data_IF_328357645014
#
_entry.id   IF_328357645014
#
_cell.length_a   1.000
_cell.length_b   1.000
_cell.length_c   1.000
_cell.angle_alpha   90.00
_cell.angle_beta   90.00
_cell.angle_gamma   90.00
#
_symmetry.space_group_name_H-M   'P 1'
#
loop_
_entity.id
_entity.type
_entity.pdbx_description
1 polymer ?
#
# COMPACT_ATOMS: atom_id res chain seq x y z
N UNK A 1 -2.56 -10.88 -14.40
CA UNK A 1 -2.44 -10.36 -13.01
C UNK A 1 -1.99 -11.47 -12.57
N UNK A 2 -1.30 -11.19 -11.74
CA UNK A 2 -0.49 -12.58 -10.97
C UNK A 2 -0.92 -12.12 -9.12
N UNK A 3 -1.47 -13.10 -8.54
CA UNK A 3 -1.70 -12.75 -7.37
C UNK A 3 -1.43 -13.80 -6.27
N UNK A 4 -1.25 -12.96 -4.82
CA UNK A 4 -1.18 -14.08 -3.81
C UNK A 4 0.02 -15.03 -3.44
N UNK A 5 1.42 -15.02 -4.12
CA UNK A 5 2.37 -15.47 -4.24
C UNK A 5 3.49 -14.75 -3.78
N UNK A 6 4.36 -16.24 -3.39
CA UNK A 6 5.95 -15.74 -3.36
C UNK A 6 7.33 -15.71 -4.53
N UNK A 7 7.50 -14.13 -5.17
CA UNK A 7 8.28 -14.44 -6.39
C UNK A 7 9.33 -14.41 -5.74
N UNK A 8 10.53 -15.55 -6.25
CA UNK A 8 12.34 -15.27 -4.84
C UNK A 8 13.12 -15.70 -5.52
N UNK A 9 14.63 -15.33 -5.28
CA UNK A 9 15.77 -16.27 -5.71
C UNK A 9 15.73 -16.60 -7.12
N UNK A 10 14.92 -15.12 -7.84
CA UNK A 10 15.56 -14.83 -9.27
C UNK A 10 16.70 -13.72 -9.24
N UNK A 11 17.41 -14.38 -10.23
CA UNK A 11 18.72 -14.03 -10.65
C UNK A 11 18.81 -13.58 -12.05
N UNK A 12 18.71 -12.09 -12.86
CA UNK A 12 18.89 -11.66 -13.74
C UNK A 12 19.81 -10.52 -14.32
N UNK A 13 20.00 -10.05 -15.25
CA UNK A 13 20.90 -8.67 -15.39
C UNK A 13 20.05 -7.47 -14.90
N UNK A 14 18.65 -7.79 -15.23
CA UNK A 14 17.15 -6.70 -14.82
C UNK A 14 16.02 -7.33 -14.40
N UNK A 15 15.24 -7.27 -13.74
CA UNK A 15 14.02 -7.58 -13.49
C UNK A 15 13.85 -9.25 -12.97
N UNK A 16 14.83 -9.54 -11.78
CA UNK A 16 15.81 -10.47 -10.99
C UNK A 16 14.44 -11.41 -10.70
N UNK A 17 13.22 -11.20 -10.08
CA UNK A 17 12.05 -11.33 -9.96
C UNK A 17 11.27 -11.37 -11.12
N UNK A 18 10.83 -10.20 -11.66
CA UNK A 18 9.53 -10.29 -12.56
C UNK A 18 10.56 -9.02 -14.01
N UNK A 19 9.81 -9.55 -15.28
CA UNK A 19 10.51 -8.61 -15.99
C UNK A 19 9.26 -8.45 -17.04
N UNK A 20 9.09 -7.34 -17.53
CA UNK A 20 7.33 -6.77 -18.20
C UNK A 20 8.06 -5.92 -19.54
N UNK A 21 8.64 -7.24 -20.63
CA UNK A 21 8.83 -6.43 -22.02
C UNK A 21 7.83 -5.92 -23.34
N UNK A 22 6.52 -6.63 -22.60
CA UNK A 22 5.42 -6.85 -23.74
C UNK A 22 4.07 -6.26 -23.32
N UNK A 23 3.41 -5.81 -24.59
CA UNK A 23 2.30 -4.65 -24.73
C UNK A 23 1.16 -4.57 -23.51
N UNK A 24 1.41 -4.93 -22.23
CA UNK A 24 -0.03 -5.01 -21.25
C UNK A 24 0.61 -4.65 -19.82
N UNK A 25 0.22 -3.96 -19.09
CA UNK A 25 0.18 -4.19 -17.92
C UNK A 25 0.24 -4.96 -17.09
N UNK A 26 0.79 -5.04 -16.04
CA UNK A 26 0.88 -6.09 -14.99
C UNK A 26 0.51 -5.91 -13.67
N UNK A 27 -0.57 -6.18 -13.11
CA UNK A 27 -1.43 -6.36 -12.42
C UNK A 27 -0.89 -7.24 -10.93
N UNK A 28 0.49 -6.93 -9.92
CA UNK A 28 0.85 -7.93 -8.72
C UNK A 28 -0.14 -7.63 -7.63
N UNK A 29 -0.96 -8.39 -7.50
CA UNK A 29 -1.86 -8.25 -6.07
C UNK A 29 -1.37 -9.26 -5.09
N UNK A 30 -1.61 -8.96 -3.91
CA UNK A 30 -1.11 -9.72 -2.34
C UNK A 30 0.71 -10.44 -2.74
N UNK A 31 1.42 -10.04 -3.67
CA UNK A 31 2.11 -10.34 -4.09
C UNK A 31 3.90 -10.31 -3.15
N UNK A 32 4.14 -11.32 -2.99
CA UNK A 32 6.23 -10.72 -2.35
C UNK A 32 6.91 -11.21 -3.10
N UNK A 33 7.54 -10.04 -3.72
CA UNK A 33 9.11 -10.14 -4.05
C UNK A 33 9.95 -10.25 -3.72
N UNK A 34 10.54 -11.09 -3.12
CA UNK A 34 12.16 -11.03 -2.14
C UNK A 34 13.07 -12.13 -2.40
N UNK A 35 14.25 -11.20 -2.19
CA UNK A 35 15.04 -12.09 -1.99
C UNK A 35 15.54 -12.43 -3.83
N UNK A 36 15.64 -11.69 -4.27
CA UNK A 36 15.79 -11.59 -5.76
C UNK A 36 16.91 -10.41 -5.86
N UNK A 37 17.91 -11.01 -7.22
CA UNK A 37 19.37 -10.51 -7.20
C UNK A 37 18.72 -9.96 -9.10
N UNK A 38 19.25 -8.52 -8.67
CA UNK A 38 19.63 -8.20 -9.94
C UNK A 38 21.36 -7.51 -10.54
N UNK A 39 21.98 -7.87 -11.30
CA UNK A 39 23.44 -7.55 -11.31
C UNK A 39 23.87 -6.72 -12.82
N UNK A 40 22.84 -6.50 -13.33
CA UNK A 40 23.39 -5.76 -14.57
C UNK A 40 21.95 -4.59 -14.92
N UNK A 41 22.38 -4.37 -16.17
CA UNK A 41 21.15 -2.93 -16.40
C UNK A 41 20.30 -3.40 -18.02
N UNK A 42 19.09 -2.90 -18.12
CA UNK A 42 18.29 -3.27 -19.30
C UNK A 42 19.24 -2.62 -20.36
N UNK A 43 19.23 -2.91 -21.55
CA UNK A 43 19.57 -2.26 -22.91
C UNK A 43 19.10 -1.01 -23.23
N UNK A 44 17.80 -0.79 -22.50
CA UNK A 44 17.25 0.47 -22.99
C UNK A 44 17.31 1.58 -21.83
N UNK A 45 18.52 0.96 -21.14
CA UNK A 45 18.81 2.98 -20.56
C UNK A 45 19.39 2.05 -19.11
N UNK A 46 19.75 3.43 -17.89
CA UNK A 46 20.94 2.75 -16.79
C UNK A 46 20.32 2.26 -15.94
N UNK A 47 19.12 1.74 -16.39
CA UNK A 47 18.26 1.48 -14.87
C UNK A 47 17.98 -0.48 -15.15
N UNK A 48 18.07 -0.81 -13.69
CA UNK A 48 17.26 -2.29 -13.37
C UNK A 48 16.98 -1.82 -12.08
N UNK A 49 15.76 -3.43 -11.96
CA UNK A 49 15.07 -3.62 -11.02
C UNK A 49 15.30 -5.30 -10.17
N UNK A 50 15.72 -5.60 -8.99
CA UNK A 50 16.36 -6.96 -8.44
C UNK A 50 14.84 -7.29 -8.20
N UNK A 51 13.59 -6.92 -7.78
CA UNK A 51 12.51 -7.31 -7.54
C UNK A 51 11.99 -7.71 -8.76
N UNK A 52 11.50 -6.16 -9.63
CA UNK A 52 10.91 -6.23 -10.84
C UNK A 52 11.23 -5.27 -11.80
N UNK A 53 11.19 -4.87 -12.97
CA UNK A 53 11.65 -4.20 -13.70
C UNK A 53 10.73 -3.89 -14.94
N UNK A 54 10.24 -3.03 -15.75
CA UNK A 54 9.48 -2.66 -16.58
C UNK A 54 9.36 -1.56 -17.36
N UNK A 55 9.70 -1.92 -18.72
CA UNK A 55 9.75 -0.86 -20.00
C UNK A 55 8.65 0.14 -20.16
N UNK A 56 7.78 -0.06 -20.89
CA UNK A 56 6.95 0.99 -21.43
C UNK A 56 5.30 0.46 -20.33
N UNK A 57 4.68 -0.08 -20.10
CA UNK A 57 3.62 -0.94 -19.16
C UNK A 57 3.86 -0.73 -17.88
N UNK A 58 2.61 -0.61 -17.12
CA UNK A 58 2.58 -0.09 -15.55
C UNK A 58 3.16 -1.59 -14.80
N UNK A 59 4.00 -1.58 -14.46
CA UNK A 59 4.03 -2.86 -13.10
C UNK A 59 3.34 -2.12 -12.04
N UNK A 60 1.98 -2.77 -11.56
CA UNK A 60 0.72 -2.35 -10.70
C UNK A 60 1.50 -3.10 -9.26
N UNK A 61 1.28 -2.48 -8.25
CA UNK A 61 1.79 -3.45 -6.81
C UNK A 61 0.59 -2.81 -6.60
N UNK A 62 -0.27 -4.04 -5.75
CA UNK A 62 -1.50 -3.79 -4.78
C UNK A 62 -1.67 -4.57 -3.91
N UNK A 63 -1.86 -4.06 -2.61
CA UNK A 63 -1.35 -4.92 -1.40
C UNK A 63 0.21 -5.93 -1.15
N UNK A 64 1.14 -5.09 -1.95
CA UNK A 64 1.78 -6.01 -2.22
C UNK A 64 3.38 -5.50 -1.39
N UNK A 65 4.18 -6.46 -1.62
CA UNK A 65 5.33 -6.26 -0.63
C UNK A 65 6.56 -6.66 -1.57
N UNK A 66 7.65 -5.85 -1.71
CA UNK A 66 8.72 -5.89 -2.19
C UNK A 66 9.93 -5.75 -0.96
N UNK A 67 10.93 -7.19 -1.04
CA UNK A 67 11.68 -7.33 0.43
C UNK A 67 12.75 -7.89 0.39
N UNK A 68 13.77 -7.58 0.80
CA UNK A 68 14.98 -8.45 0.60
C UNK A 68 15.69 -8.46 -1.08
N UNK A 69 15.33 -7.77 -1.66
CA UNK A 69 16.40 -8.19 -2.90
C UNK A 69 17.24 -6.44 -2.99
N UNK A 70 18.44 -7.32 -3.72
CA UNK A 70 19.72 -7.40 -3.57
C UNK A 70 20.38 -6.73 -5.28
N UNK A 71 20.71 -5.21 -4.98
CA UNK A 71 21.56 -5.15 -6.29
C UNK A 71 23.20 -5.48 -5.92
N UNK A 72 24.35 -5.10 -6.88
CA UNK A 72 25.63 -5.01 -6.76
C UNK A 72 26.62 -4.11 -5.48
N UNK A 73 25.56 -3.39 -5.37
CA UNK A 73 26.02 -1.99 -4.45
C UNK A 73 24.66 -2.05 -3.57
N UNK A 74 25.07 -0.81 -3.05
CA UNK A 74 23.73 -0.16 -2.48
C UNK A 74 24.37 1.80 -2.41
N UNK A 75 25.07 2.27 -3.74
CA UNK A 75 25.84 3.34 -4.50
C UNK A 75 24.83 3.93 -4.60
N UNK A 76 24.62 4.65 -4.07
CA UNK A 76 23.52 5.91 -4.75
C UNK A 76 23.97 6.93 -6.09
N UNK A 77 25.15 6.30 -6.25
CA UNK A 77 26.14 6.92 -7.57
C UNK A 77 25.37 5.70 -8.97
N UNK A 78 24.60 4.84 -8.68
CA UNK A 78 24.60 3.99 -9.58
C UNK A 78 22.43 3.46 -9.57
N UNK A 79 22.13 3.27 -10.71
CA UNK A 79 21.11 3.48 -11.02
C UNK A 79 20.06 2.13 -10.85
N UNK A 80 20.34 0.86 -10.15
CA UNK A 80 19.96 -0.17 -9.49
C UNK A 80 18.36 0.18 -8.54
N UNK A 81 17.37 -0.54 -9.13
CA UNK A 81 16.40 -0.65 -7.74
C UNK A 81 15.95 -2.13 -7.31
N UNK A 82 15.15 -1.63 -6.30
CA UNK A 82 14.91 -2.80 -6.18
C UNK A 82 13.38 -3.19 -6.76
N UNK A 83 12.94 -2.00 -7.51
CA UNK A 83 12.08 -1.58 -8.60
C UNK A 83 12.46 -0.76 -9.57
N UNK A 84 12.41 -1.32 -10.56
CA UNK A 84 12.87 -0.18 -11.76
C UNK A 84 11.97 -0.12 -13.12
N UNK A 85 12.25 0.89 -13.89
CA UNK A 85 11.27 1.75 -15.01
C UNK A 85 9.63 1.77 -14.60
N UNK A 86 8.56 1.59 -15.54
CA UNK A 86 7.28 2.30 -14.96
C UNK A 86 6.48 1.30 -13.84
N UNK A 87 6.16 1.67 -13.02
CA UNK A 87 5.62 0.73 -11.73
C UNK A 87 4.82 1.87 -10.72
N UNK A 88 4.11 0.97 -10.37
CA UNK A 88 2.95 2.04 -9.55
C UNK A 88 2.64 1.05 -8.33
N UNK A 89 2.72 1.62 -7.18
CA UNK A 89 2.72 1.14 -6.17
C UNK A 89 1.61 1.58 -5.29
N UNK A 90 0.21 1.13 -4.62
CA UNK A 90 -0.91 1.24 -3.84
C UNK A 90 -0.55 0.47 -2.64
N UNK A 91 -1.07 0.64 -1.46
CA UNK A 91 -1.08 0.46 -0.15
C UNK A 91 -0.22 -1.01 -0.32
N UNK A 92 0.95 -0.48 -0.76
CA UNK A 92 2.19 -1.67 -0.50
C UNK A 92 3.11 -0.93 -0.17
N UNK A 93 4.35 -2.21 0.50
CA UNK A 93 5.79 -1.91 1.19
C UNK A 93 6.72 -2.09 -0.03
N UNK A 94 7.50 -1.16 0.06
CA UNK A 94 8.38 -1.39 -0.52
C UNK A 94 9.74 -1.19 0.30
N UNK A 95 9.92 -2.65 1.21
CA UNK A 95 10.84 -2.12 2.54
C UNK A 95 12.08 -3.34 2.32
N UNK A 96 13.46 -2.54 3.43
CA UNK A 96 14.59 -3.84 3.92
C UNK A 96 15.24 -4.13 2.62
N UNK A 97 15.28 -3.85 1.50
CA UNK A 97 15.75 -3.71 0.21
C UNK A 97 17.74 -3.31 0.42
N UNK A 98 18.45 -4.34 -0.23
CA UNK A 98 19.63 -3.85 -0.55
C UNK A 98 20.05 -3.12 -1.58
N UNK A 99 19.61 -2.54 -2.06
CA UNK A 99 19.68 -2.06 -3.07
C UNK A 99 19.98 -0.80 -3.45
N UNK A 100 20.65 -0.23 -4.54
CA UNK A 100 20.93 1.28 -4.54
C UNK A 100 20.20 2.58 -4.53
N UNK A 101 18.33 2.24 -4.85
CA UNK A 101 17.04 2.80 -4.96
C UNK A 101 16.36 2.05 -4.72
N UNK A 102 15.34 2.32 -3.73
CA UNK A 102 14.27 1.19 -3.78
C UNK A 102 13.00 1.35 -5.18
N UNK A 103 12.87 2.94 -5.31
CA UNK A 103 12.03 3.04 -6.76
C UNK A 103 13.23 3.69 -7.78
N UNK A 104 13.08 3.27 -8.61
CA UNK A 104 14.14 4.17 -9.75
C UNK A 104 13.35 4.55 -11.44
N UNK A 105 13.30 5.53 -11.46
CA UNK A 105 12.53 5.41 -12.93
C UNK A 105 13.49 6.73 -13.99
N UNK A 106 14.47 5.78 -14.29
CA UNK A 106 15.29 6.69 -15.27
C UNK A 106 14.85 7.07 -16.45
N UNK A 107 15.88 7.93 -17.43
CA UNK A 107 15.73 8.08 -18.77
C UNK A 107 15.70 6.65 -19.60
N UNK A 108 14.84 6.32 -19.33
CA UNK A 108 14.81 4.90 -20.40
C UNK A 108 14.59 5.18 -21.91
N UNK A 109 15.52 5.21 -23.33
CA UNK A 109 15.23 4.88 -24.61
C UNK A 109 14.31 4.26 -24.72
N UNK A 110 14.11 3.56 -24.58
CA UNK A 110 13.10 2.31 -24.90
C UNK A 110 11.94 2.72 -24.18
N UNK A 111 11.40 3.59 -23.30
CA UNK A 111 10.46 4.05 -22.53
C UNK A 111 10.10 5.26 -22.84
N UNK A 112 8.54 5.64 -23.95
CA UNK A 112 8.41 6.15 -23.85
C UNK A 112 7.33 7.23 -23.45
N UNK A 113 7.13 6.42 -22.02
CA UNK A 113 6.45 7.15 -20.96
C UNK A 113 7.03 8.26 -20.01
N UNK A 114 6.40 8.92 -19.67
CA UNK A 114 6.93 10.67 -18.64
C UNK A 114 7.00 10.52 -17.82
N UNK A 115 6.23 9.57 -16.91
CA UNK A 115 5.83 9.34 -15.85
C UNK A 115 6.36 8.04 -15.42
N UNK A 116 6.97 8.16 -13.93
CA UNK A 116 7.58 6.77 -13.27
C UNK A 116 6.38 5.77 -12.82
N UNK A 117 4.88 6.71 -12.27
CA UNK A 117 3.86 5.54 -12.01
C UNK A 117 3.18 6.56 -10.39
N UNK A 118 2.33 5.81 -9.86
CA UNK A 118 1.72 6.86 -8.62
C UNK A 118 2.01 5.68 -7.63
N UNK A 119 2.62 6.72 -7.06
CA UNK A 119 3.14 5.78 -5.47
C UNK A 119 1.42 6.30 -4.18
N UNK A 120 0.72 5.57 -3.82
CA UNK A 120 -0.18 6.10 -3.12
C UNK A 120 -0.33 4.57 -1.55
N UNK A 121 -0.46 5.62 -1.06
CA UNK A 121 -0.80 4.99 0.83
C UNK A 121 -0.02 3.42 0.94
N UNK A 122 1.76 4.34 0.63
CA UNK A 122 2.79 2.77 0.75
C UNK A 122 3.52 3.57 1.40
N UNK A 123 4.27 2.63 1.78
CA UNK A 123 5.71 2.58 2.73
C UNK A 123 6.32 1.97 2.31
N UNK A 124 7.95 3.08 2.03
CA UNK A 124 9.19 2.90 1.24
C UNK A 124 10.05 3.04 2.60
N UNK A 125 10.88 2.24 3.05
CA UNK A 125 11.44 2.19 4.43
C UNK A 125 12.20 1.31 4.39
N UNK A 126 13.63 1.82 5.22
CA UNK A 126 14.84 1.17 6.05
C UNK A 126 15.31 0.28 4.16
N UNK A 127 15.90 0.59 3.27
CA UNK A 127 16.31 0.41 2.01
C UNK A 127 17.75 0.88 2.35
N UNK A 128 18.47 -0.14 1.89
CA UNK A 128 20.54 0.64 2.21
C UNK A 128 20.37 1.59 1.15
N UNK A 129 19.85 1.98 0.18
CA UNK A 129 20.06 2.60 -0.64
C UNK A 129 18.93 3.75 -0.42
N UNK A 130 19.03 4.82 -1.63
CA UNK A 130 18.00 5.32 -1.62
C UNK A 130 16.38 5.37 -1.71
N UNK A 131 15.74 6.24 -1.77
CA UNK A 131 14.38 5.56 -1.72
C UNK A 131 13.67 5.77 -3.09
N UNK A 132 13.70 6.93 -3.74
CA UNK A 132 13.35 7.33 -5.35
C UNK A 132 14.62 7.55 -6.05
N UNK A 133 14.35 7.17 -7.01
CA UNK A 133 15.39 8.23 -7.60
C UNK A 133 14.34 8.70 -9.13
N UNK A 134 14.30 10.04 -9.45
CA UNK A 134 13.56 9.86 -10.45
C UNK A 134 13.92 11.07 -11.74
N UNK A 135 14.19 10.82 -12.82
CA UNK A 135 13.96 11.35 -14.25
C UNK A 135 13.04 11.69 -14.70
N UNK A 136 11.59 11.15 -14.45
CA UNK A 136 10.26 11.38 -14.51
C UNK A 136 9.50 12.42 -14.02
N UNK A 137 8.27 12.41 -14.28
CA UNK A 137 7.05 12.69 -13.27
C UNK A 137 6.53 11.84 -11.84
N UNK A 138 6.34 12.17 -11.35
CA UNK A 138 6.06 11.10 -10.27
C UNK A 138 5.06 11.13 -9.34
N UNK A 139 3.94 10.92 -9.04
CA UNK A 139 2.65 11.35 -8.30
C UNK A 139 2.97 10.66 -7.21
N UNK A 140 2.71 11.22 -6.08
CA UNK A 140 3.00 10.34 -4.37
C UNK A 140 1.91 11.04 -3.65
N UNK A 141 0.83 9.90 -2.80
CA UNK A 141 0.27 10.60 -1.84
C UNK A 141 0.29 9.69 -0.77
N UNK A 142 -0.17 9.76 0.42
CA UNK A 142 -0.33 9.63 1.52
C UNK A 142 0.28 8.54 1.54
N UNK A 143 1.40 8.70 1.66
CA UNK A 143 2.73 7.64 1.54
C UNK A 143 3.87 7.81 2.38
N UNK A 144 4.61 7.16 2.91
CA UNK A 144 5.31 6.95 4.59
C UNK A 144 7.22 6.65 3.70
N UNK A 145 7.54 7.48 3.88
CA UNK A 145 9.11 6.95 3.20
C UNK A 145 10.17 7.32 3.69
N UNK A 146 10.36 6.98 4.34
CA UNK A 146 11.03 6.45 5.99
C UNK A 146 12.44 5.27 6.08
N UNK A 147 13.62 5.87 7.08
CA UNK A 147 14.72 5.01 7.57
C UNK A 147 15.27 4.43 6.05
N UNK A 148 15.53 5.65 4.85
CA UNK A 148 16.43 4.80 3.81
C UNK A 148 17.51 6.09 3.83
N UNK A 149 18.73 5.18 3.39
CA UNK A 149 20.03 5.76 3.37
C UNK A 149 20.27 7.41 2.60
N UNK A 150 18.84 7.75 1.88
CA UNK A 150 18.86 8.98 1.08
C UNK A 150 17.13 8.89 0.49
N UNK A 151 16.76 10.29 1.08
CA UNK A 151 15.01 10.09 0.34
C UNK A 151 15.03 9.92 -1.35
N UNK A 152 14.83 11.26 -1.44
CA UNK A 152 14.02 10.99 -3.07
C UNK A 152 14.83 11.96 -3.82
N UNK A 153 15.54 11.95 -5.19
CA UNK A 153 16.08 12.56 -5.86
C UNK A 153 15.58 12.92 -7.39
N UNK A 154 14.98 14.37 -7.79
CA UNK A 154 14.66 14.47 -8.80
C UNK A 154 15.91 14.96 -9.69
N UNK A 155 16.02 14.27 -11.10
CA UNK A 155 16.65 14.56 -11.91
C UNK A 155 16.10 14.62 -13.30
N UNK A 156 14.92 15.03 -13.30
CA UNK A 156 13.83 15.55 -14.71
C UNK A 156 14.11 17.16 -14.86
N UNK A 157 14.87 17.23 -16.05
CA UNK A 157 15.13 19.05 -16.40
C UNK A 157 13.63 19.59 -16.56
N UNK A 158 13.16 20.79 -15.98
CA UNK A 158 11.94 21.76 -16.44
C UNK A 158 11.56 22.11 -17.51
N UNK A 159 11.31 20.74 -18.46
CA UNK A 159 10.95 20.74 -19.98
C UNK A 159 9.30 20.71 -19.56
N UNK A 160 8.58 21.84 -20.15
CA UNK A 160 7.00 21.85 -20.27
C UNK A 160 6.34 20.42 -20.53
N UNK A 161 5.68 19.56 -20.13
CA UNK A 161 5.34 18.53 -20.73
C UNK A 161 4.44 18.88 -21.46
N UNK A 162 4.16 17.99 -22.62
CA UNK A 162 3.03 18.46 -23.74
C UNK A 162 1.57 17.93 -23.16
N UNK A 163 1.73 16.88 -22.33
CA UNK A 163 0.56 16.81 -21.58
C UNK A 163 0.32 17.64 -20.25
N UNK A 164 1.12 18.69 -19.76
CA UNK A 164 0.64 19.08 -18.62
C UNK A 164 1.32 18.40 -17.24
N UNK A 165 1.97 16.75 -17.20
CA UNK A 165 2.37 16.59 -16.34
C UNK A 165 3.26 16.88 -15.16
N UNK A 166 2.94 17.01 -13.72
CA UNK A 166 3.83 17.52 -12.61
C UNK A 166 4.44 16.16 -12.11
N UNK A 167 5.11 16.90 -11.09
CA UNK A 167 5.76 16.20 -10.10
C UNK A 167 4.92 16.62 -8.71
N UNK A 168 4.19 15.27 -8.75
CA UNK A 168 3.40 16.10 -7.26
C UNK A 168 3.47 14.95 -6.13
N UNK A 169 3.79 15.43 -4.83
CA UNK A 169 3.76 14.61 -3.10
C UNK A 169 2.53 15.48 -2.47
N UNK A 170 1.92 14.77 -2.43
CA UNK A 170 0.63 15.05 -1.50
C UNK A 170 0.03 14.46 -0.31
N UNK A 171 -0.06 15.02 0.88
CA UNK A 171 0.43 14.26 2.48
C UNK A 171 0.92 13.30 2.42
N UNK A 172 2.09 13.50 1.31
CA UNK A 172 3.41 12.50 2.22
C UNK A 172 4.04 12.77 3.95
N UNK A 173 4.43 11.83 4.17
CA UNK A 173 5.56 11.93 5.34
C UNK A 173 6.67 11.64 5.34
N UNK A 174 7.66 12.06 4.57
CA UNK A 174 9.47 12.13 4.30
C UNK A 174 9.94 12.20 5.54
N UNK A 175 10.68 11.05 5.85
CA UNK A 175 11.29 11.11 7.17
C UNK A 175 12.14 10.32 7.60
N UNK A 176 13.61 10.76 8.32
CA UNK A 176 14.43 10.26 8.64
C UNK A 176 15.00 9.30 7.60
N UNK A 177 15.66 9.89 6.51
CA UNK A 177 16.41 9.36 5.06
C UNK A 177 17.82 10.15 5.84
N UNK A 178 18.53 9.56 5.71
CA UNK A 178 19.86 9.99 6.35
C UNK A 178 20.54 10.85 5.85
N UNK A 179 20.61 11.36 4.56
CA UNK A 179 21.34 12.25 3.39
C UNK A 179 20.13 13.31 3.65
N UNK A 180 19.43 13.05 3.06
CA UNK A 180 18.40 14.13 2.37
C UNK A 180 16.98 13.65 2.17
N UNK A 181 15.99 14.22 2.36
CA UNK A 181 14.49 14.49 2.16
C UNK A 181 14.52 14.63 0.59
N UNK A 182 14.48 15.90 0.17
CA UNK A 182 14.66 15.91 -1.43
C UNK A 182 15.80 15.96 -1.71
N UNK A 183 16.58 15.75 -2.47
CA UNK A 183 17.36 16.27 -4.20
C UNK A 183 17.13 16.88 -5.11
N UNK A 184 17.65 17.77 -6.05
CA UNK A 184 16.81 18.03 -6.98
C UNK A 184 18.83 18.34 -7.93
N UNK A 185 18.86 17.65 -8.74
CA UNK A 185 20.08 17.62 -9.74
C UNK A 185 19.72 18.92 -11.05
N UNK A 186 18.53 19.45 -10.79
CA UNK A 186 17.86 20.69 -12.14
C UNK A 186 16.94 21.30 -11.35
N UNK A 187 16.29 22.49 -11.73
CA UNK A 187 15.74 22.95 -10.83
C UNK A 187 14.13 23.00 -11.68
N UNK A 188 13.61 21.90 -10.79
CA UNK A 188 12.46 21.47 -11.59
C UNK A 188 11.64 21.63 -10.22
N UNK A 189 10.47 22.09 -10.95
CA UNK A 189 9.46 22.39 -9.63
C UNK A 189 9.00 21.37 -9.41
N UNK A 190 8.14 21.09 -8.35
CA UNK A 190 7.25 20.07 -7.66
C UNK A 190 5.82 20.93 -7.06
N UNK A 191 5.02 19.85 -7.23
CA UNK A 191 3.40 20.71 -6.29
C UNK A 191 3.76 19.59 -4.62
N UNK A 192 4.16 20.15 -4.00
CA UNK A 192 4.16 19.70 -2.70
C UNK A 192 3.20 20.38 -1.90
N UNK A 193 2.21 19.00 -1.19
CA UNK A 193 0.67 19.50 -0.70
C UNK A 193 0.66 18.67 0.36
N UNK A 194 0.87 19.33 1.70
CA UNK A 194 0.26 18.87 3.00
C UNK A 194 1.46 18.02 3.70
N UNK A 195 2.34 18.35 3.20
CA UNK A 195 3.54 17.18 3.60
C UNK A 195 4.52 17.48 4.21
N UNK A 196 5.04 16.56 5.31
CA UNK A 196 5.86 16.41 6.63
C UNK A 196 7.39 16.33 6.08
N UNK A 197 8.41 16.84 5.67
CA UNK A 197 10.13 16.39 5.82
C UNK A 197 10.71 16.93 6.58
N UNK A 198 10.98 15.52 7.27
CA UNK A 198 11.93 15.88 8.41
C UNK A 198 13.00 15.07 8.86
N UNK A 199 14.00 14.80 9.80
CA UNK A 199 14.40 13.87 10.36
C UNK A 199 15.95 13.55 9.39
N UNK A 200 16.70 14.43 8.24
CA UNK A 200 17.16 14.27 7.57
C UNK A 200 18.30 15.07 8.23
N UNK A 201 19.53 14.74 7.12
CA UNK A 201 20.61 16.04 7.59
C UNK A 201 20.66 17.22 7.01
N UNK A 202 19.71 17.27 5.90
CA UNK A 202 19.18 18.83 5.36
C UNK A 202 18.09 17.85 4.67
N UNK A 203 16.86 18.65 4.83
CA UNK A 203 15.75 18.29 4.24
C UNK A 203 15.33 18.20 2.92
N UNK A 204 15.57 19.30 2.62
CA UNK A 204 16.00 19.66 0.70
C UNK A 204 17.65 19.90 0.58
N UNK A 205 18.25 19.45 -0.67
CA UNK A 205 19.21 19.68 -1.71
C UNK A 205 19.22 20.38 -2.57
N UNK A 206 19.31 21.57 -2.82
CA UNK A 206 19.30 22.25 -3.95
C UNK A 206 20.21 23.05 -4.34
N UNK A 207 21.28 22.39 -4.06
CA UNK A 207 22.30 23.00 -4.29
C UNK A 207 22.79 22.76 -5.76
N UNK A 208 22.46 22.11 -6.17
CA UNK A 208 22.69 22.00 -7.95
C UNK A 208 21.60 22.81 -9.05
N UNK A 209 20.59 22.69 -8.48
CA UNK A 209 19.31 23.55 -8.81
C UNK A 209 19.21 25.16 -9.02
N UNK A 210 20.15 25.46 -7.84
CA UNK A 210 20.44 26.42 -7.51
C UNK A 210 21.67 27.10 -8.68
N UNK A 211 22.48 26.51 -8.61
CA UNK A 211 23.75 26.70 -9.55
C UNK A 211 23.24 26.97 -11.04
N UNK A 212 21.78 26.42 -11.66
CA UNK A 212 21.74 26.07 -12.74
C UNK A 212 20.53 27.51 -12.49
N UNK A 213 19.80 27.67 -11.45
CA UNK A 213 18.33 29.03 -11.85
C UNK A 213 18.53 29.34 -10.00
N UNK A 214 19.21 30.56 -9.75
CA UNK A 214 19.37 31.12 -8.88
C UNK A 214 18.09 31.37 -8.04
N UNK A 215 17.11 31.79 -8.54
CA UNK A 215 15.67 31.78 -8.04
C UNK A 215 14.96 30.57 -7.81
N UNK A 216 15.52 29.17 -7.90
CA UNK A 216 14.77 28.08 -8.16
C UNK A 216 14.03 28.05 -6.78
N UNK A 217 12.71 27.72 -6.69
CA UNK A 217 11.74 27.40 -5.81
C UNK A 217 11.51 25.78 -5.82
N UNK A 218 11.19 25.34 -4.19
CA UNK A 218 10.64 23.85 -4.48
C UNK A 218 9.56 23.51 -5.02
N UNK A 219 8.44 24.24 -4.46
CA UNK A 219 7.26 24.29 -4.08
C UNK A 219 6.90 25.28 -5.41
N UNK A 220 5.94 25.65 -6.68
CA UNK A 220 5.72 26.21 -7.09
C UNK A 220 4.13 26.21 -7.21
N UNK A 221 3.76 27.29 -6.52
CA UNK A 221 1.97 27.67 -7.16
C UNK A 221 1.05 27.74 -8.16
N UNK A 222 -0.01 27.28 -8.70
CA UNK A 222 -1.02 28.06 -9.29
C UNK A 222 -2.07 27.13 -9.46
N UNK A 223 -3.56 27.68 -8.33
CA UNK A 223 -4.71 27.11 -8.25
C UNK A 223 -4.94 26.54 -7.01
N UNK A 224 -5.44 27.09 -5.49
CA UNK A 224 -6.27 26.63 -4.84
C UNK A 224 -6.54 25.15 -4.21
N UNK A 225 -6.85 24.69 -3.10
CA UNK A 225 -6.15 25.46 -1.96
C UNK A 225 -4.60 26.15 -1.43
N UNK A 226 -4.48 27.06 -0.51
CA UNK A 226 -3.28 26.90 0.05
C UNK A 226 -2.54 25.21 0.49
N UNK A 227 -1.36 25.62 0.31
CA UNK A 227 -0.55 24.49 0.90
C UNK A 227 -0.03 24.08 1.97
N UNK A 228 0.17 23.02 3.11
CA UNK A 228 0.37 23.54 4.44
C UNK A 228 1.49 22.16 4.41
N UNK A 229 3.00 22.36 4.50
CA UNK A 229 3.76 21.71 4.59
C UNK A 229 4.30 22.07 6.05
N UNK A 230 5.13 20.83 6.51
CA UNK A 230 5.83 21.16 7.58
C UNK A 230 7.50 20.52 7.49
N UNK A 231 8.29 21.66 7.37
CA UNK A 231 9.99 21.03 7.25
C UNK A 231 10.30 21.12 8.62
N UNK A 232 11.28 20.37 8.90
CA UNK A 232 12.19 20.74 9.91
C UNK A 232 13.08 21.67 10.26
N UNK A 233 13.59 21.85 9.03
CA UNK A 233 15.00 22.84 8.50
C UNK A 233 14.30 23.73 7.91
N UNK A 234 15.81 24.80 7.50
CA UNK A 234 15.17 25.91 6.19
C UNK A 234 15.61 25.68 5.11
N UNK A 235 16.01 24.31 4.72
CA UNK A 235 17.32 24.16 3.11
C UNK A 235 16.20 24.25 2.25
N UNK A 236 14.85 23.68 2.25
CA UNK A 236 13.73 23.63 1.23
C UNK A 236 13.33 25.29 1.20
N UNK A 237 13.41 25.86 0.16
CA UNK A 237 13.41 27.14 -0.29
C UNK A 237 11.78 27.35 -1.27
N UNK A 238 11.38 27.44 -0.12
CA UNK A 238 9.32 27.44 -0.21
C UNK A 238 8.71 28.70 0.12
N UNK A 239 7.73 29.02 -1.18
CA UNK A 239 7.60 30.57 -1.04
C UNK A 239 6.28 30.85 -0.35
N UNK A 240 5.19 30.15 0.08
CA UNK A 240 4.14 30.27 1.25
C UNK A 240 4.03 30.36 2.41
N UNK A 241 3.85 31.49 3.01
CA UNK A 241 3.97 31.62 4.62
C UNK A 241 3.42 30.71 5.84
N UNK A 242 2.44 29.80 4.46
CA UNK A 242 0.87 28.84 5.14
C UNK A 242 1.77 27.63 5.60
N UNK A 243 3.40 27.94 5.09
CA UNK A 243 4.32 26.13 5.55
C UNK A 243 4.90 26.47 7.00
N UNK A 244 5.04 25.56 7.60
CA UNK A 244 5.87 24.99 8.99
C UNK A 244 7.09 25.14 8.78
N UNK A 245 8.23 26.18 8.75
CA UNK A 245 9.65 25.69 8.43
C UNK A 245 10.18 25.92 9.44
N UNK A 246 11.17 25.12 10.06
CA UNK A 246 11.91 25.13 11.04
C UNK A 246 11.14 24.40 12.34
N UNK A 247 10.47 23.10 11.56
CA UNK A 247 9.48 22.96 12.36
C UNK A 247 9.80 21.82 13.16
N UNK A 248 9.63 21.36 14.17
CA UNK A 248 9.83 19.86 14.41
C UNK A 248 8.04 19.16 14.68
N UNK A 249 7.98 18.42 13.19
CA UNK A 249 6.64 17.67 13.45
C UNK A 249 6.18 16.73 14.51
N UNK A 250 7.06 16.70 15.93
CA UNK A 250 7.07 15.47 16.64
C UNK A 250 6.27 13.92 16.41
N UNK A 251 6.67 13.55 15.14
CA UNK A 251 7.11 12.44 14.45
C UNK A 251 7.20 10.73 15.46
N UNK A 252 6.26 10.35 15.67
CA UNK A 252 6.57 8.98 16.36
C UNK A 252 6.94 7.87 15.50
N UNK A 253 7.87 7.14 16.20
CA UNK A 253 8.60 5.50 15.07
C UNK A 253 7.68 5.21 14.51
N UNK A 254 8.26 4.25 13.49
CA UNK A 254 7.70 3.82 12.57
C UNK A 254 7.02 2.29 12.99
N UNK A 255 5.60 2.32 12.75
CA UNK A 255 4.74 1.40 13.59
C UNK A 255 3.42 1.16 13.23
N UNK A 256 2.67 0.26 13.45
CA UNK A 256 1.38 -0.46 13.17
C UNK A 256 0.77 0.78 13.14
N UNK A 257 -0.07 1.88 13.14
CA UNK A 257 -0.78 2.57 13.67
C UNK A 257 -2.28 2.35 12.41
N UNK A 258 -2.31 0.97 12.33
CA UNK A 258 -3.70 0.70 11.58
C UNK A 258 -3.63 0.49 9.86
N UNK A 259 -4.10 0.20 8.88
CA UNK A 259 -3.84 0.19 7.77
C UNK A 259 -3.22 -0.91 7.16
N UNK A 260 -3.21 -0.77 5.92
CA UNK A 260 -2.24 -1.69 5.20
C UNK A 260 -0.82 -1.94 5.52
N UNK A 261 -0.04 -0.55 5.45
CA UNK A 261 1.62 -0.34 5.79
C UNK A 261 1.62 0.78 6.88
N UNK A 262 2.59 0.53 7.45
CA UNK A 262 3.25 1.30 8.89
C UNK A 262 3.21 2.49 8.10
N UNK A 263 3.18 3.33 9.10
CA UNK A 263 2.53 4.84 9.13
C UNK A 263 3.99 5.32 10.14
N UNK A 264 3.95 6.65 10.39
CA UNK A 264 4.50 7.82 11.60
C UNK A 264 3.66 8.31 11.79
N UNK A 265 3.21 8.34 12.58
CA UNK A 265 1.83 8.98 13.75
C UNK A 265 2.98 10.12 14.20
N UNK A 266 2.17 11.29 14.47
CA UNK A 266 2.77 12.44 15.22
C UNK A 266 1.84 12.10 17.13
N UNK A 267 2.72 13.21 17.86
CA UNK A 267 2.48 13.19 18.95
C UNK A 267 1.21 14.13 19.30
N UNK A 268 0.73 13.89 20.38
CA UNK A 268 -0.75 14.66 20.62
C UNK A 268 -0.29 16.21 20.93
N UNK A 269 0.86 16.51 20.75
CA UNK A 269 1.12 18.18 21.34
C UNK A 269 1.57 18.46 19.55
N UNK A 270 1.67 17.73 18.65
CA UNK A 270 2.50 18.41 17.11
C UNK A 270 2.02 19.74 16.53
N UNK A 271 2.78 19.94 16.08
CA UNK A 271 2.42 21.36 15.61
C UNK A 271 1.54 20.82 13.88
N UNK A 272 1.62 19.66 13.61
CA UNK A 272 0.99 19.22 12.41
C UNK A 272 -0.36 19.17 12.68
N UNK A 273 -1.16 18.82 14.09
CA UNK A 273 -2.24 18.64 13.98
C UNK A 273 -3.08 20.12 13.55
N UNK A 274 -3.87 19.41 13.04
CA UNK A 274 -5.48 20.64 12.59
C UNK A 274 -4.72 22.11 11.69
N UNK A 275 -3.23 21.77 11.56
CA UNK A 275 -2.68 22.95 10.83
C UNK A 275 -3.34 23.19 9.35
N UNK A 276 -4.11 22.46 8.76
CA UNK A 276 -4.70 22.29 7.46
C UNK A 276 -6.35 22.82 7.78
N UNK A 277 -6.82 23.85 7.56
CA UNK A 277 -7.91 24.52 7.98
C UNK A 277 -8.63 24.16 6.64
N UNK A 278 -10.07 23.54 6.72
CA UNK A 278 -11.13 23.20 6.10
C UNK A 278 -10.76 21.92 5.52
N UNK A 279 -10.67 21.04 6.11
CA UNK A 279 -10.06 19.64 6.11
C UNK A 279 -10.65 19.01 5.05
N UNK A 280 -10.24 18.51 3.06
CA UNK A 280 -11.18 18.03 2.27
C UNK A 280 -10.89 16.57 2.28
N UNK A 281 -9.88 16.25 3.07
CA UNK A 281 -9.43 15.19 3.16
C UNK A 281 -10.50 14.11 3.41
N UNK A 282 -10.72 13.06 3.03
CA UNK A 282 -11.67 11.77 3.48
C UNK A 282 -10.68 10.52 4.03
N UNK A 283 -9.73 10.31 4.09
CA UNK A 283 -8.57 9.58 4.30
C UNK A 283 -6.68 9.84 4.12
N UNK A 284 -6.35 9.52 5.12
CA UNK A 284 -4.65 8.86 5.15
C UNK A 284 -4.17 7.82 4.51
N UNK A 285 -2.57 7.48 4.75
CA UNK A 285 -2.34 6.53 4.27
C UNK A 285 -3.11 4.83 4.61
N UNK A 286 -3.81 5.02 5.82
CA UNK A 286 -4.46 4.00 6.52
C UNK A 286 -5.84 3.77 5.70
N UNK A 287 -6.17 4.32 4.93
CA UNK A 287 -7.80 4.21 4.58
C UNK A 287 -8.41 5.51 5.09
N UNK A 288 -9.70 5.46 4.35
CA UNK A 288 -10.85 6.87 4.90
C UNK A 288 -11.13 6.96 6.10
N UNK A 289 -11.01 7.98 6.67
CA UNK A 289 -11.22 8.72 8.32
C UNK A 289 -12.55 9.86 8.23
N UNK A 290 -13.01 9.70 9.11
CA UNK A 290 -14.04 10.99 9.74
C UNK A 290 -13.73 12.17 9.27
N UNK A 291 -14.36 12.87 8.65
CA UNK A 291 -14.02 14.14 8.37
C UNK A 291 -13.96 15.14 9.69
N UNK A 292 -12.75 15.93 9.97
CA UNK A 292 -12.66 16.44 10.80
C UNK A 292 -12.39 18.34 10.34
N UNK A 293 -12.91 18.82 11.28
CA UNK A 293 -12.81 20.56 10.84
C UNK A 293 -11.25 21.05 10.71
N UNK A 294 -10.23 20.51 11.06
CA UNK A 294 -8.99 20.25 10.61
C UNK A 294 -8.08 19.16 10.13
N UNK A 295 -7.30 19.14 9.25
CA UNK A 295 -6.23 17.89 9.08
C UNK A 295 -4.76 17.82 9.63
N UNK A 296 -4.36 17.34 9.75
CA UNK A 296 -2.89 17.07 9.96
C UNK A 296 -1.93 16.68 8.83
N UNK A 297 -0.59 17.52 9.12
CA UNK A 297 -0.44 17.49 7.95
C UNK A 297 0.36 16.25 7.80
N UNK A 298 0.44 15.69 6.67
CA UNK A 298 1.83 14.38 6.42
C UNK A 298 0.76 13.12 5.79
N UNK A 299 1.36 12.14 5.98
CA UNK A 299 0.53 10.91 5.67
C UNK A 299 -0.50 10.00 6.26
N UNK A 300 -0.62 10.63 7.92
CA UNK A 300 -0.93 10.19 9.05
C UNK A 300 -1.85 11.29 9.34
N UNK A 301 -3.54 10.95 9.69
CA UNK A 301 -4.39 11.97 10.16
C UNK A 301 -4.43 11.77 12.26
N UNK A 302 -4.45 12.89 12.71
CA UNK A 302 -4.40 12.74 14.09
C UNK A 302 -6.07 12.67 14.54
N UNK A 303 -6.47 11.22 15.08
CA UNK A 303 -7.73 11.29 15.33
C UNK A 303 -7.70 11.32 16.59
N UNK A 304 -8.33 12.69 17.58
CA UNK A 304 -8.27 12.78 18.75
C UNK A 304 -9.06 11.55 19.56
N UNK A 305 -10.47 11.24 18.88
CA UNK A 305 -11.02 9.64 19.01
C UNK A 305 -11.01 8.49 19.19
N UNK A 306 -9.64 7.78 19.45
CA UNK A 306 -10.18 6.54 19.90
C UNK A 306 -9.40 5.72 19.29
N UNK A 307 -7.91 6.70 18.47
CA UNK A 307 -6.85 5.59 18.16
C UNK A 307 -6.48 4.26 17.39
N UNK A 308 -7.45 3.64 17.08
CA UNK A 308 -7.51 2.97 15.95
C UNK A 308 -8.28 2.20 14.95
N UNK A 309 -7.56 2.79 13.32
CA UNK A 309 -8.72 2.30 12.18
C UNK A 309 -9.13 0.68 12.87
N UNK A 310 -10.22 0.19 12.72
CA UNK A 310 -11.37 -0.66 12.40
C UNK A 310 -10.32 -2.11 11.34
N UNK A 311 -9.73 -3.46 11.68
CA UNK A 311 -9.27 -3.79 11.18
C UNK A 311 -10.81 -4.27 9.78
N UNK A 312 -10.30 -4.49 8.85
CA UNK A 312 -11.09 -4.64 7.47
C UNK A 312 -10.81 -5.98 6.53
N UNK A 313 -11.91 -6.56 6.08
CA UNK A 313 -11.65 -7.81 5.46
C UNK A 313 -11.99 -7.90 3.78
N UNK A 314 -10.97 -8.31 3.93
CA UNK A 314 -10.74 -8.81 2.13
C UNK A 314 -11.11 -10.45 1.59
N UNK A 315 -12.16 -10.63 0.83
CA UNK A 315 -12.35 -11.85 0.31
C UNK A 315 -11.69 -12.22 -0.98
N UNK A 316 -10.85 -13.33 -1.01
CA UNK A 316 -10.58 -14.19 -2.81
C UNK A 316 -11.20 -15.11 -2.16
N UNK A 317 -12.26 -15.59 -3.37
CA UNK A 317 -12.68 -16.88 -3.67
C UNK A 317 -11.06 -17.93 -4.80
N UNK A 318 -10.42 -18.84 -4.16
CA UNK A 318 -10.13 -19.47 -5.12
C UNK A 318 -10.16 -19.71 -6.30
N UNK A 319 -8.91 -20.23 -6.92
CA UNK A 319 -8.56 -20.10 -8.65
C UNK A 319 -9.55 -21.18 -9.18
N UNK A 320 -10.07 -20.43 -9.88
CA UNK A 320 -11.46 -21.11 -11.05
C UNK A 320 -10.94 -22.40 -11.95
N UNK A 321 -10.92 -23.56 -11.20
CA UNK A 321 -10.62 -24.82 -12.64
C UNK A 321 -11.88 -24.97 -13.19
N UNK A 322 -12.45 -25.01 -14.63
CA UNK A 322 -13.09 -24.89 -15.45
C UNK A 322 -12.85 -24.74 -16.79
N UNK A 323 -12.31 -26.00 -17.43
CA UNK A 323 -12.59 -25.74 -19.06
C UNK A 323 -14.09 -25.75 -19.48
N UNK A 324 -14.46 -24.14 -20.24
CA UNK A 324 -15.62 -23.55 -20.28
C UNK A 324 -16.53 -24.50 -19.94
N UNK A 325 -17.70 -24.17 -18.99
CA UNK A 325 -19.09 -24.76 -18.39
C UNK A 325 -19.79 -24.14 -17.31
N UNK A 326 -19.63 -24.42 -15.85
CA UNK A 326 -20.05 -24.10 -14.97
C UNK A 326 -18.87 -23.80 -13.53
N UNK A 327 -19.06 -22.88 -12.83
CA UNK A 327 -18.39 -22.19 -12.17
C UNK A 327 -19.02 -22.74 -10.69
N UNK A 328 -18.49 -23.53 -9.88
CA UNK A 328 -18.91 -23.95 -8.85
C UNK A 328 -17.70 -23.23 -7.70
N UNK A 329 -18.36 -23.21 -6.71
CA UNK A 329 -18.02 -22.10 -5.31
C UNK A 329 -16.99 -23.62 -4.44
N UNK A 330 -16.15 -23.03 -4.12
CA UNK A 330 -15.61 -24.10 -3.28
C UNK A 330 -16.22 -24.22 -1.61
N UNK A 331 -16.24 -25.52 -1.12
CA UNK A 331 -16.80 -25.32 0.17
C UNK A 331 -15.44 -24.50 1.25
N UNK A 332 -14.40 -24.15 0.88
CA UNK A 332 -13.50 -23.48 1.27
C UNK A 332 -13.57 -21.54 1.30
N UNK A 333 -13.45 -20.99 1.65
CA UNK A 333 -13.09 -19.63 1.67
C UNK A 333 -11.87 -19.00 1.95
N UNK A 334 -11.02 -18.02 1.65
CA UNK A 334 -9.81 -17.50 2.04
C UNK A 334 -10.40 -16.12 2.45
N UNK A 335 -10.15 -15.61 3.78
CA UNK A 335 -10.56 -14.13 4.04
C UNK A 335 -8.90 -13.62 4.77
N UNK A 336 -8.75 -12.10 4.31
CA UNK A 336 -7.98 -11.87 5.30
C UNK A 336 -8.34 -10.57 5.56
N UNK A 337 -7.17 -10.01 6.65
CA UNK A 337 -7.41 -9.18 7.15
C UNK A 337 -6.29 -7.71 7.33
N UNK A 338 -7.09 -6.48 7.61
CA UNK A 338 -6.02 -5.45 7.69
C UNK A 338 -4.80 -5.60 8.53
N UNK A 339 -5.12 -6.07 9.62
CA UNK A 339 -4.14 -6.47 10.38
C UNK A 339 -4.12 -7.48 11.29
N UNK A 340 -3.51 -8.09 12.68
CA UNK A 340 -3.67 -8.67 12.98
C UNK A 340 -4.99 -9.05 14.32
N UNK A 341 -5.67 -10.18 14.14
CA UNK A 341 -6.42 -10.44 14.95
C UNK A 341 -6.45 -11.00 16.16
N UNK A 342 -7.45 -10.57 16.95
CA UNK A 342 -7.68 -11.29 18.43
C UNK A 342 -8.07 -13.19 18.35
N UNK A 343 -6.82 -14.27 18.44
CA UNK A 343 -6.77 -15.45 17.97
C UNK A 343 -6.41 -15.96 19.82
N UNK A 344 -6.78 -16.00 20.29
CA UNK A 344 -6.68 -16.98 22.10
C UNK A 344 -6.84 -18.11 21.33
N UNK A 345 -6.02 -19.45 22.60
CA UNK A 345 -6.32 -20.59 22.51
C UNK A 345 -7.05 -20.99 22.86
N UNK A 346 -8.03 -21.71 21.46
CA UNK A 346 -9.02 -22.24 21.48
C UNK A 346 -9.76 -21.93 20.06
N UNK A 347 -11.39 -21.80 19.85
CA UNK A 347 -12.22 -21.39 18.98
C UNK A 347 -13.84 -20.85 19.56
N UNK A 348 -13.68 -20.57 20.78
CA UNK A 348 -14.98 -20.13 21.57
C UNK A 348 -15.15 -18.95 22.19
N UNK A 349 -14.42 -18.61 22.21
CA UNK A 349 -13.96 -16.68 22.74
C UNK A 349 -14.87 -15.80 21.40
N UNK A 350 -16.31 -15.50 22.48
CA UNK A 350 -16.90 -14.27 21.23
C UNK A 350 -15.74 -13.58 20.38
N UNK A 351 -14.63 -12.96 20.68
CA UNK A 351 -14.46 -12.21 19.95
C UNK A 351 -13.07 -12.72 19.46
N UNK A 352 -12.73 -13.60 19.48
CA UNK A 352 -12.00 -15.07 18.53
C UNK A 352 -12.43 -14.98 16.98
N UNK A 353 -11.46 -14.37 16.22
CA UNK A 353 -11.38 -14.60 14.85
C UNK A 353 -11.37 -16.34 14.12
N UNK A 354 -11.36 -17.03 15.06
CA UNK A 354 -11.47 -18.30 14.49
C UNK A 354 -12.86 -19.19 15.16
N UNK A 355 -13.86 -18.26 16.08
CA UNK A 355 -14.88 -18.73 16.40
C UNK A 355 -16.05 -18.64 14.99
N UNK A 356 -16.49 -19.65 14.88
CA UNK A 356 -17.47 -19.82 13.68
C UNK A 356 -18.80 -19.52 13.79
N UNK A 357 -19.09 -19.02 15.27
CA UNK A 357 -20.09 -17.99 15.34
C UNK A 357 -20.20 -16.23 14.93
N UNK A 358 -18.66 -16.18 14.81
CA UNK A 358 -18.35 -15.12 13.94
C UNK A 358 -18.18 -14.44 12.51
N UNK A 359 -19.20 -15.81 12.07
CA UNK A 359 -19.22 -15.86 10.67
C UNK A 359 -20.45 -16.50 10.41
N UNK A 360 -21.22 -16.24 9.05
CA UNK A 360 -22.51 -16.53 8.52
C UNK A 360 -22.32 -16.64 7.04
N UNK A 361 -22.75 -17.68 6.21
CA UNK A 361 -22.80 -17.96 5.28
C UNK A 361 -24.02 -18.29 5.07
N UNK A 362 -24.78 -17.30 4.02
CA UNK A 362 -26.39 -17.82 3.27
C UNK A 362 -26.28 -18.43 2.18
N UNK A 363 -27.19 -19.27 1.86
CA UNK A 363 -27.42 -18.64 0.23
C UNK A 363 -29.44 -18.48 -0.09
N UNK A 364 -29.52 -17.92 -0.99
CA UNK A 364 -30.78 -17.35 -1.09
C UNK A 364 -31.64 -18.37 -1.67
N UNK A 365 -32.92 -18.23 -1.60
CA UNK A 365 -33.92 -19.06 -2.19
C UNK A 365 -34.20 -18.79 -3.48
N UNK A 366 -34.39 -19.65 -4.15
CA UNK A 366 -34.60 -19.15 -5.75
C UNK A 366 -35.47 -17.80 -6.42
N UNK A 367 -36.31 -17.23 -4.95
CA UNK A 367 -37.07 -16.12 -6.02
C UNK A 367 -37.25 -14.77 -4.45
N UNK A 368 -36.42 -14.69 -3.65
CA UNK A 368 -36.84 -14.27 -2.52
C UNK A 368 -36.27 -12.75 -2.30
N UNK A 369 -34.83 -12.60 -3.14
CA UNK A 369 -33.53 -11.91 -2.88
C UNK A 369 -33.16 -12.09 -1.09
N UNK A 370 -31.78 -11.69 -1.20
CA UNK A 370 -31.53 -11.44 0.37
C UNK A 370 -32.39 -10.68 1.47
N UNK A 371 -32.32 -11.05 2.83
CA UNK A 371 -33.30 -10.82 3.70
C UNK A 371 -32.51 -10.49 5.15
N UNK A 372 -31.51 -11.50 5.04
CA UNK A 372 -30.32 -11.67 6.53
C UNK A 372 -29.35 -10.00 5.91
N UNK A 373 -29.45 -9.59 7.07
CA UNK A 373 -28.61 -7.79 6.98
C UNK A 373 -27.88 -8.18 8.09
N UNK A 374 -27.29 -9.16 9.05
CA UNK A 374 -26.49 -9.09 10.11
C UNK A 374 -25.97 -10.56 10.40
N UNK A 375 -24.79 -10.58 11.36
CA UNK A 375 -24.58 -11.65 11.99
C UNK A 375 -25.31 -11.84 13.12
N UNK A 376 -25.68 -13.17 13.35
CA UNK A 376 -26.83 -13.94 14.63
C UNK A 376 -28.20 -13.22 14.41
N UNK A 377 -28.80 -12.39 13.71
CA UNK A 377 -30.43 -12.39 13.61
C UNK A 377 -31.11 -13.53 13.35
N UNK A 378 -32.37 -13.38 13.36
CA UNK A 378 -33.38 -14.29 12.91
C UNK A 378 -33.04 -14.73 11.84
N UNK A 379 -32.45 -15.89 11.12
CA UNK A 379 -32.45 -16.39 10.02
C UNK A 379 -33.71 -16.24 9.27
N UNK A 380 -34.56 -15.61 8.29
CA UNK A 380 -35.64 -15.47 7.62
C UNK A 380 -35.93 -16.93 6.62
N UNK A 381 -36.92 -17.04 7.04
CA UNK A 381 -37.38 -17.98 6.01
C UNK A 381 -37.38 -18.82 4.95
N UNK A 382 -36.96 -18.12 4.10
CA UNK A 382 -36.72 -18.27 2.83
C UNK A 382 -35.05 -18.20 2.60
N UNK A 383 -34.20 -18.25 3.65
CA UNK A 383 -32.59 -18.35 3.04
C UNK A 383 -32.40 -19.47 3.66
N UNK A 384 -31.21 -20.25 2.85
CA UNK A 384 -30.52 -21.21 3.80
C UNK A 384 -29.38 -21.05 4.49
N UNK A 385 -29.10 -21.52 5.77
CA UNK A 385 -27.87 -21.46 5.98
C UNK A 385 -27.03 -22.50 5.63
N UNK A 386 -25.88 -22.28 5.40
CA UNK A 386 -24.85 -23.28 4.84
C UNK A 386 -24.05 -23.23 6.25
N UNK A 387 -23.69 -24.41 7.16
CA UNK A 387 -22.65 -24.46 8.01
C UNK A 387 -21.59 -24.56 8.06
N UNK A 388 -20.91 -23.51 8.54
CA UNK A 388 -19.42 -23.83 9.05
C UNK A 388 -18.61 -24.40 10.00
N UNK A 389 -18.24 -25.19 9.16
CA UNK A 389 -17.46 -26.67 10.45
C UNK A 389 -16.11 -26.10 10.76
N UNK A 390 -15.18 -25.34 9.99
CA UNK A 390 -14.22 -25.20 10.95
C UNK A 390 -13.73 -23.28 10.29
N UNK A 391 -13.15 -23.03 11.23
CA UNK A 391 -12.41 -21.56 10.83
C UNK A 391 -10.84 -21.53 11.37
N UNK A 392 -9.73 -21.18 10.29
CA UNK A 392 -8.81 -21.16 10.97
C UNK A 392 -8.19 -19.98 10.24
N UNK A 393 -6.93 -19.55 11.36
CA UNK A 393 -6.39 -18.15 11.31
C UNK A 393 -5.23 -18.42 11.59
N UNK A 394 -4.00 -17.46 10.59
CA UNK A 394 -2.49 -17.56 10.51
C UNK A 394 -1.93 -19.02 9.90
N UNK A 395 -3.25 -19.98 9.35
CA UNK A 395 -2.68 -20.78 8.82
C UNK A 395 -2.63 -21.64 7.65
N UNK A 396 -1.76 -21.97 7.11
CA UNK A 396 -1.71 -21.98 5.52
C UNK A 396 -2.95 -22.52 4.39
N UNK A 397 -3.14 -21.63 3.33
CA UNK A 397 -4.40 -22.69 3.09
C UNK A 397 -4.01 -23.63 2.32
N UNK A 398 -5.04 -24.98 2.16
CA UNK A 398 -5.01 -26.65 2.07
C UNK A 398 -4.20 -26.91 0.83
N UNK A 399 -2.71 -27.56 1.31
CA UNK A 399 -2.04 -27.83 0.01
C UNK A 399 -2.23 -29.12 -1.10
N UNK A 400 -3.73 -29.27 -0.83
CA UNK A 400 -3.87 -30.28 -2.12
C UNK A 400 -4.22 -30.06 -4.10
N UNK A 401 -3.66 -28.20 -3.45
CA UNK A 401 -3.96 -27.72 -5.23
C UNK A 401 -2.35 -27.37 -4.55
N UNK A 402 -1.85 -27.07 -6.16
CA UNK A 402 -0.34 -26.96 -5.64
C UNK A 402 0.61 -25.35 -6.09
N UNK A 403 0.04 -24.69 -4.62
CA UNK A 403 0.31 -23.27 -4.37
C UNK A 403 1.38 -23.50 -3.04
N UNK A 404 1.87 -23.71 -2.20
CA UNK A 404 3.03 -23.25 -1.34
C UNK A 404 3.21 -21.58 -1.12
N UNK A 405 1.81 -21.22 -1.74
CA UNK A 405 1.64 -19.80 -1.92
C UNK A 405 1.27 -18.72 -0.83
N UNK A 406 0.73 -19.39 0.20
CA UNK A 406 -0.24 -18.50 1.49
C UNK A 406 0.72 -18.91 2.42
N UNK A 407 1.99 -18.06 2.59
CA UNK A 407 2.85 -18.36 3.49
C UNK A 407 3.48 -17.06 4.39
N UNK A 408 2.55 -16.21 4.30
CA UNK A 408 2.25 -14.69 5.05
C UNK A 408 1.20 -14.14 4.67
N UNK A 409 0.24 -14.43 4.95
CA UNK A 409 -1.15 -13.12 5.35
C UNK A 409 -2.02 -13.48 6.85
N UNK A 410 -1.58 -12.50 7.35
CA UNK A 410 -3.00 -11.98 8.74
C UNK A 410 -4.57 -12.27 7.54
N UNK A 411 -4.45 -13.63 8.24
CA UNK A 411 -5.75 -14.24 7.53
C UNK A 411 -6.13 -16.01 7.90
N UNK A 412 -7.51 -16.34 7.05
CA UNK A 412 -7.53 -17.52 7.42
C UNK A 412 -8.53 -18.37 6.90
N UNK A 413 -8.88 -19.61 6.64
CA UNK A 413 -9.85 -20.41 5.75
C UNK A 413 -11.03 -20.56 6.66
N UNK A 414 -12.36 -20.70 6.21
CA UNK A 414 -13.34 -20.62 6.50
C UNK A 414 -14.09 -22.26 5.45
N UNK A 415 -14.46 -23.12 6.31
CA UNK A 415 -14.97 -24.74 5.59
C UNK A 415 -15.99 -24.59 5.42
N UNK A 416 -16.90 -24.71 5.05
CA UNK A 416 -18.47 -25.06 4.69
C UNK A 416 -18.96 -26.07 4.30
N UNK A 417 -20.01 -26.68 4.97
CA UNK A 417 -20.83 -28.04 4.81
C UNK A 417 -21.51 -28.21 3.64
N UNK A 418 -21.14 -28.26 2.60
CA UNK A 418 -21.98 -28.28 1.71
C UNK A 418 -23.18 -29.26 1.40
N UNK A 419 -23.16 -30.57 2.43
CA UNK A 419 -24.04 -31.62 2.03
C UNK A 419 -25.46 -30.77 2.43
N UNK A 420 -25.24 -29.84 3.56
CA UNK A 420 -26.84 -29.63 4.28
C UNK A 420 -27.45 -28.99 2.81
N UNK A 421 -26.79 -28.42 1.44
CA UNK A 421 -27.15 -28.05 0.34
C UNK A 421 -27.60 -29.35 -0.41
N UNK A 422 -27.17 -30.31 -0.65
CA UNK A 422 -27.34 -31.99 -1.53
C UNK A 422 -26.29 -31.77 -1.99
N UNK A 423 -25.23 -30.94 -2.15
CA UNK A 423 -24.28 -30.70 -3.29
C UNK A 423 -23.06 -31.74 -2.70
N UNK A 424 -21.93 -31.89 -3.65
CA UNK A 424 -20.83 -32.98 -3.60
C UNK A 424 -19.57 -32.15 -2.47
N UNK A 425 -18.34 -33.43 -1.88
CA UNK A 425 -18.16 -33.00 -0.85
C UNK A 425 -17.10 -31.92 -0.78
N UNK A 426 -16.87 -31.23 -1.85
CA UNK A 426 -15.87 -30.27 -2.58
C UNK A 426 -16.55 -28.87 -2.79
N UNK A 427 -17.88 -28.59 -3.01
CA UNK A 427 -18.08 -28.02 -3.71
C UNK A 427 -20.04 -27.63 -3.32
N UNK A 428 -19.74 -26.07 -3.07
CA UNK A 428 -21.33 -25.31 -2.80
C UNK A 428 -21.79 -25.43 -4.47
N UNK A 429 -23.19 -25.93 -4.41
CA UNK A 429 -24.10 -25.71 -5.59
C UNK A 429 -24.02 -24.58 -6.16
N UNK A 430 -24.09 -23.96 -7.17
CA UNK A 430 -24.57 -22.89 -8.09
C UNK A 430 -25.75 -22.53 -7.52
N UNK A 431 -25.59 -21.08 -7.10
CA UNK A 431 -26.51 -20.23 -6.44
C UNK A 431 -25.92 -18.89 -5.79
N UNK A 432 -27.08 -17.99 -5.28
CA UNK A 432 -26.37 -16.71 -4.66
C UNK A 432 -25.89 -16.75 -3.52
N UNK A 433 -24.98 -16.27 -2.77
CA UNK A 433 -24.51 -16.65 -1.71
C UNK A 433 -24.22 -15.26 -1.23
N UNK A 434 -24.63 -15.25 -0.35
CA UNK A 434 -23.99 -13.54 0.99
C UNK A 434 -23.18 -14.59 2.11
N UNK A 435 -21.35 -13.70 2.20
CA UNK A 435 -21.14 -13.98 3.56
C UNK A 435 -21.03 -12.67 4.47
N UNK A 436 -21.19 -13.04 5.82
CA UNK A 436 -21.00 -11.84 6.76
C UNK A 436 -20.24 -12.20 7.79
N UNK A 437 -19.40 -11.62 8.35
CA UNK A 437 -18.27 -11.30 9.46
C UNK A 437 -18.84 -10.37 10.42
N UNK A 438 -18.48 -10.91 11.56
CA UNK A 438 -19.93 -10.31 12.92
C UNK A 438 -19.06 -9.17 13.50
N UNK A 439 -19.01 -8.02 13.93
CA UNK A 439 -18.30 -7.01 14.56
C UNK A 439 -18.05 -7.64 15.68
N UNK A 440 -18.15 -8.77 16.06
CA UNK A 440 -17.76 -9.16 17.56
C UNK A 440 -16.10 -9.62 16.75
N UNK A 441 -15.30 -10.03 15.90
CA UNK A 441 -14.40 -9.65 15.60
C UNK A 441 -13.73 -8.52 15.60
N UNK A 442 -12.54 -8.67 16.58
CA UNK A 442 -11.84 -7.62 16.57
C UNK A 442 -10.14 -8.17 16.37
N UNK A 443 -9.14 -6.74 16.54
CA UNK A 443 -7.85 -7.11 16.24
C UNK A 443 -7.44 -7.05 17.82
N UNK A 444 -6.09 -6.84 17.69
CA UNK A 444 -5.21 -7.91 19.04
C UNK A 444 -5.28 -6.55 20.34
N UNK A 445 -5.79 -4.73 19.53
CA UNK A 445 -5.67 -3.98 20.56
C UNK A 445 -7.29 -3.80 21.35
N UNK A 446 -8.25 -3.99 20.12
CA UNK A 446 -9.41 -4.56 21.12
C UNK A 446 -10.64 -3.81 20.30
N UNK A 447 -9.53 -3.59 18.51
CA UNK A 447 -10.86 -2.38 18.20
C UNK A 447 -11.78 -3.61 17.27
N UNK A 448 -12.56 -3.55 16.85
CA UNK A 448 -14.00 -4.26 16.07
C UNK A 448 -13.79 -4.11 14.91
N UNK A 449 -13.85 -4.92 14.31
CA UNK A 449 -14.41 -5.31 12.62
C UNK A 449 -15.21 -3.86 11.83
N UNK A 450 -14.19 -3.50 10.63
CA UNK A 450 -15.38 -2.61 9.87
C UNK A 450 -16.25 -3.67 9.03
N UNK A 451 -17.28 -3.95 8.77
CA UNK A 451 -17.97 -4.89 8.53
C UNK A 451 -18.74 -4.35 6.84
N UNK A 452 -18.64 -2.57 6.65
CA UNK A 452 -19.83 -1.76 5.88
C UNK A 452 -18.74 -1.29 4.88
N UNK A 453 -17.22 -1.40 5.48
CA UNK A 453 -16.25 -0.70 4.77
C UNK A 453 -16.17 0.90 4.84
N UNK A 454 -17.28 1.69 6.02
CA UNK A 454 -16.97 2.83 6.33
C UNK A 454 -15.80 2.77 6.80
N UNK A 455 -14.90 2.21 7.48
CA UNK A 455 -13.73 2.40 8.04
C UNK A 455 -14.13 3.05 10.00
N UNK A 456 -15.35 2.76 10.25
CA UNK A 456 -15.40 2.25 11.69
C UNK A 456 -16.35 1.16 12.08
N UNK A 457 -15.87 0.65 13.33
CA UNK A 457 -15.76 -0.27 13.96
C UNK A 457 -17.84 -0.62 14.17
N UNK A 458 -18.21 -1.81 13.40
CA UNK A 458 -19.06 -2.30 13.28
C UNK A 458 -19.47 -2.52 11.80
N UNK A 459 -21.01 -2.38 10.99
CA UNK A 459 -21.59 -2.96 9.78
C UNK A 459 -21.38 -4.54 9.87
N UNK A 460 -21.92 -5.07 8.83
CA UNK A 460 -22.71 -6.51 8.92
C UNK A 460 -21.81 -6.76 7.47
#
# INVERSE_FOLDING_TARGET
MIASMTIQRGNAPYGGGVLVSDSRHILLRLVTLRDNYAYGQHPCGQSAGAAAYSTNFALLFYESTVTENRTPSTDLSTHYGAVGGYAEAINSSIVNNQTDWAIIGDNNTCTDQIVIGTIESTLIANNSGGAIYTYRHIWSSQSTISNNAAGIVIDYPDVPSPYGYMTVFAAITLADNNTYGFKFLQPTPIRLLHSIISGHTQDCDVTEALAVDPDFVVNTYDYWPSDYNLISDDTCPLSESTHLVNTDPELLPLADNGGLTLTRAVAPTSPAIDAIPDCQADSDQRGRFPQSPGCTIGAYEYNDGGVDFPPSTSISSGPQEGEFGDFLLSKYLYIRFSQQMYNPSGDTDPDDVTNPNNYLLVMSGTDAGFQTTACGGDIQTNEIVVPITNVTYNAPWFANYADLDVLATIGGTIEFDPQVLGATDDYLPVGDYTFYVCDNVRDLKGVHLDGDGDYYSGGN
#
